data_IF_330342632953
#
_entry.id   IF_330342632953
#
_cell.length_a   1.000
_cell.length_b   1.000
_cell.length_c   1.000
_cell.angle_alpha   90.00
_cell.angle_beta   90.00
_cell.angle_gamma   90.00
#
_symmetry.space_group_name_H-M   'P 1'
#
loop_
_entity.id
_entity.type
_entity.pdbx_description
1 polymer ?
#
# COMPACT_ATOMS: atom_id res chain seq x y z
N UNK A 1 -50.71 30.72 -28.05
CA UNK A 1 -49.09 30.68 -27.26
C UNK A 1 -48.47 29.61 -27.30
N UNK A 2 -48.32 29.02 -28.06
CA UNK A 2 -47.10 27.51 -28.04
C UNK A 2 -45.87 27.47 -26.94
N UNK A 3 -45.76 27.08 -25.87
CA UNK A 3 -45.13 27.04 -25.05
C UNK A 3 -44.13 25.93 -25.55
N UNK A 4 -42.43 26.91 -26.05
CA UNK A 4 -41.64 25.94 -26.47
C UNK A 4 -40.62 25.39 -25.01
N UNK A 5 -40.98 24.29 -25.08
CA UNK A 5 -39.90 23.39 -24.17
C UNK A 5 -38.79 23.24 -24.41
N UNK A 6 -37.88 23.91 -24.07
CA UNK A 6 -36.23 24.07 -24.09
C UNK A 6 -35.97 22.73 -23.72
N UNK A 7 -35.68 22.02 -24.54
CA UNK A 7 -34.51 20.47 -23.95
C UNK A 7 -33.39 21.42 -22.69
N UNK A 8 -33.69 20.80 -21.70
CA UNK A 8 -32.35 21.01 -21.05
C UNK A 8 -31.41 19.91 -21.70
N UNK A 9 -30.92 19.55 -22.06
CA UNK A 9 -29.68 19.24 -22.56
C UNK A 9 -28.54 19.13 -22.12
N UNK A 10 -28.78 18.26 -20.91
CA UNK A 10 -27.53 18.03 -19.70
C UNK A 10 -26.35 17.25 -20.62
N UNK A 11 -25.23 18.19 -20.39
CA UNK A 11 -23.77 18.20 -21.33
C UNK A 11 -23.36 16.42 -20.39
N UNK A 12 -22.56 15.31 -20.92
CA UNK A 12 -21.26 14.53 -20.32
C UNK A 12 -21.42 14.16 -18.89
N UNK A 13 -22.35 13.35 -18.48
CA UNK A 13 -22.45 12.55 -17.54
C UNK A 13 -21.63 11.57 -18.14
N UNK A 14 -20.76 11.09 -18.90
CA UNK A 14 -19.72 9.95 -19.18
C UNK A 14 -19.79 8.91 -17.84
N UNK A 15 -20.47 8.03 -17.73
CA UNK A 15 -20.03 7.03 -16.57
C UNK A 15 -18.03 6.69 -16.50
N UNK A 16 -17.85 7.07 -15.48
CA UNK A 16 -17.05 7.26 -15.32
C UNK A 16 -16.52 5.69 -14.43
N UNK A 17 -15.71 4.59 -14.69
CA UNK A 17 -15.74 3.51 -14.10
C UNK A 17 -14.72 3.37 -12.88
N UNK A 18 -14.58 2.45 -11.83
CA UNK A 18 -13.90 2.74 -10.83
C UNK A 18 -12.86 1.97 -11.22
N UNK A 19 -11.26 2.77 -11.09
CA UNK A 19 -9.96 1.47 -11.30
C UNK A 19 -10.01 0.55 -10.96
N UNK A 20 -10.02 -0.26 -11.84
CA UNK A 20 -9.40 -2.16 -11.49
C UNK A 20 -8.78 -2.02 -10.02
N UNK A 21 -9.12 -3.01 -9.61
CA UNK A 21 -8.08 -3.32 -8.63
C UNK A 21 -7.22 -4.03 -9.10
N UNK A 22 -5.77 -3.65 -8.50
CA UNK A 22 -4.79 -4.48 -8.59
C UNK A 22 -3.63 -4.46 -7.16
N UNK A 23 -2.71 -5.52 -7.22
CA UNK A 23 -1.36 -5.62 -5.94
C UNK A 23 -0.80 -4.93 -5.34
N UNK A 24 -0.75 -3.59 -5.96
CA UNK A 24 -0.37 -2.66 -5.24
C UNK A 24 -1.96 -1.41 -4.76
N UNK A 25 -2.04 -2.33 -3.18
CA UNK A 25 -3.31 -1.54 -2.68
C UNK A 25 -3.06 0.02 -2.49
N UNK A 26 -1.88 0.62 -2.01
CA UNK A 26 -1.49 2.08 -1.81
C UNK A 26 -2.05 2.96 -2.63
N UNK A 27 -1.80 2.45 -4.53
CA UNK A 27 -1.43 3.15 -5.74
C UNK A 27 -2.99 2.99 -5.92
N UNK A 28 -3.46 1.52 -6.39
CA UNK A 28 -5.25 1.72 -6.13
C UNK A 28 -6.11 2.15 -5.37
N UNK A 29 -5.26 2.56 -3.35
CA UNK A 29 -6.82 3.20 -3.09
C UNK A 29 -6.57 4.92 -3.50
N UNK A 30 -5.60 5.18 -3.39
CA UNK A 30 -5.27 6.54 -4.26
C UNK A 30 -5.91 6.91 -5.36
N UNK A 31 -5.85 6.09 -6.70
CA UNK A 31 -7.03 6.07 -7.49
C UNK A 31 -8.16 5.85 -7.33
N UNK A 32 -8.52 5.30 -6.11
CA UNK A 32 -10.08 5.27 -5.87
C UNK A 32 -10.77 6.81 -5.72
N UNK A 33 -9.56 7.62 -4.51
CA UNK A 33 -9.86 8.48 -3.70
C UNK A 33 -9.89 9.73 -5.47
N UNK A 34 -9.39 9.29 -5.86
CA UNK A 34 -8.64 10.77 -7.30
C UNK A 34 -10.46 10.42 -8.31
N UNK A 35 -10.77 9.02 -7.98
CA UNK A 35 -12.36 8.70 -8.72
C UNK A 35 -13.17 9.17 -8.53
N UNK A 36 -13.02 9.06 -7.03
CA UNK A 36 -14.80 10.09 -6.28
C UNK A 36 -14.75 11.07 -6.59
N UNK A 37 -13.38 12.04 -7.28
CA UNK A 37 -13.55 13.82 -7.30
C UNK A 37 -14.04 13.33 -8.81
N UNK A 38 -14.22 13.06 -9.43
CA UNK A 38 -14.64 13.09 -11.09
C UNK A 38 -15.64 11.95 -11.58
N UNK A 39 -16.37 10.91 -10.52
CA UNK A 39 -17.80 10.49 -10.76
C UNK A 39 -18.23 11.18 -10.62
N UNK A 40 -19.29 10.72 -11.19
CA UNK A 40 -20.93 11.28 -11.29
C UNK A 40 -21.61 10.23 -10.32
N UNK A 41 -20.99 9.29 -9.97
CA UNK A 41 -22.19 8.26 -9.24
C UNK A 41 -22.44 8.76 -7.69
N UNK A 42 -23.50 8.41 -7.25
CA UNK A 42 -24.17 8.73 -5.99
C UNK A 42 -22.86 8.18 -4.74
N UNK A 43 -22.71 8.91 -4.21
CA UNK A 43 -22.10 8.87 -3.21
C UNK A 43 -22.42 7.18 -2.17
N UNK A 44 -23.75 6.79 -2.06
CA UNK A 44 -24.35 5.85 -1.61
C UNK A 44 -24.20 4.48 -2.49
N UNK A 45 -23.73 5.13 -3.49
CA UNK A 45 -23.68 3.89 -4.94
C UNK A 45 -22.25 3.78 -4.78
N UNK A 46 -21.22 4.59 -4.82
CA UNK A 46 -19.58 4.07 -4.94
C UNK A 46 -18.84 3.00 -4.41
N UNK A 47 -18.96 2.70 -3.11
CA UNK A 47 -18.78 1.56 -2.73
C UNK A 47 -18.88 0.22 -3.19
N UNK A 48 -20.31 -0.11 -3.78
CA UNK A 48 -20.61 -0.69 -4.25
C UNK A 48 -19.76 -1.35 -5.67
N UNK A 49 -19.78 0.05 -6.68
CA UNK A 49 -19.29 0.19 -7.82
C UNK A 49 -17.97 -0.45 -7.69
N UNK A 50 -17.55 0.04 -6.50
CA UNK A 50 -15.66 -0.24 -6.44
C UNK A 50 -15.49 -1.58 -5.23
N UNK A 51 -16.66 -1.86 -4.90
CA UNK A 51 -16.50 -3.64 -4.82
C UNK A 51 -16.49 -4.22 -5.60
N UNK A 52 -17.24 -4.14 -6.67
CA UNK A 52 -17.55 -5.04 -7.62
C UNK A 52 -16.24 -5.08 -8.74
N UNK A 53 -15.21 -3.64 -8.58
CA UNK A 53 -13.78 -4.15 -9.17
C UNK A 53 -12.94 -4.78 -8.16
N UNK A 54 -13.24 -5.03 -7.30
CA UNK A 54 -11.99 -6.52 -6.81
C UNK A 54 -11.89 -7.54 -7.05
N UNK A 55 -11.39 -8.38 -6.47
CA UNK A 55 -10.74 -9.98 -6.95
C UNK A 55 -10.17 -10.29 -5.55
N UNK A 56 -10.46 -11.59 -5.25
CA UNK A 56 -9.32 -12.52 -4.18
C UNK A 56 -10.06 -12.12 -3.09
N UNK A 57 -9.02 -12.09 -1.70
CA UNK A 57 -9.06 -11.82 -0.67
C UNK A 57 -9.76 -10.25 -0.37
N UNK A 58 -9.42 -9.47 -1.50
CA UNK A 58 -9.89 -8.09 -1.19
C UNK A 58 -11.35 -8.09 -1.66
N UNK A 59 -11.98 -8.44 -2.22
CA UNK A 59 -13.49 -9.00 -2.78
C UNK A 59 -13.98 -9.62 -1.45
N UNK A 60 -13.76 -10.89 -1.09
CA UNK A 60 -14.01 -11.43 -0.41
C UNK A 60 -14.26 -10.98 1.33
N UNK A 61 -13.19 -10.06 1.79
CA UNK A 61 -13.50 -8.61 2.48
C UNK A 61 -14.61 -7.34 2.51
N UNK A 62 -15.04 -7.21 1.10
CA UNK A 62 -15.80 -6.44 0.06
C UNK A 62 -17.28 -7.24 0.37
N UNK A 63 -17.46 -8.31 0.28
CA UNK A 63 -18.50 -8.98 0.26
C UNK A 63 -19.08 -8.66 1.65
N UNK A 64 -18.42 -9.59 2.80
CA UNK A 64 -18.34 -9.50 4.08
C UNK A 64 -19.66 -7.95 4.16
N UNK A 65 -19.12 -7.02 4.29
CA UNK A 65 -19.50 -6.00 4.42
C UNK A 65 -21.46 -6.06 4.43
N UNK A 66 -21.62 -6.39 2.93
CA UNK A 66 -22.96 -6.62 2.57
C UNK A 66 -23.87 -5.14 2.43
N UNK A 67 -24.60 -4.98 3.60
CA UNK A 67 -25.69 -3.87 3.64
C UNK A 67 -24.77 -2.54 3.74
N UNK A 68 -23.70 -2.75 4.52
CA UNK A 68 -22.94 -1.54 5.08
C UNK A 68 -21.99 -0.74 3.98
N UNK A 69 -21.61 -1.81 2.61
CA UNK A 69 -22.04 -1.10 1.72
C UNK A 69 -22.25 0.28 1.06
N UNK A 70 -23.95 -0.13 1.58
CA UNK A 70 -24.83 1.09 1.01
C UNK A 70 -24.86 2.25 1.56
N UNK A 71 -24.75 3.42 1.51
CA UNK A 71 -24.81 4.51 2.11
C UNK A 71 -23.90 5.79 1.73
N UNK A 72 -24.36 6.83 2.09
CA UNK A 72 -22.79 7.88 1.84
C UNK A 72 -21.24 7.84 2.51
N UNK A 73 -21.49 6.77 3.30
CA UNK A 73 -20.27 6.52 4.24
C UNK A 73 -19.74 4.62 3.85
N UNK A 74 -20.05 4.57 2.86
CA UNK A 74 -19.81 2.69 2.53
C UNK A 74 -18.71 3.02 2.00
N UNK A 75 -18.15 3.88 1.41
CA UNK A 75 -16.95 3.85 0.84
C UNK A 75 -15.82 3.47 1.60
N UNK A 76 -16.27 4.37 2.68
CA UNK A 76 -15.31 5.24 4.06
C UNK A 76 -15.10 3.34 5.10
N UNK A 77 -16.21 2.58 5.14
CA UNK A 77 -16.00 1.62 5.58
C UNK A 77 -15.54 0.51 4.51
N UNK A 78 -15.64 0.79 3.42
CA UNK A 78 -15.21 -0.49 2.53
C UNK A 78 -13.05 -0.22 3.12
N UNK A 79 -13.09 1.11 2.26
CA UNK A 79 -11.58 1.17 2.41
C UNK A 79 -10.67 1.08 4.00
N UNK A 80 -11.10 1.56 4.96
CA UNK A 80 -10.97 0.93 6.63
C UNK A 80 -11.29 -0.65 6.60
N UNK A 81 -11.65 -1.25 5.85
CA UNK A 81 -11.83 -3.00 6.09
C UNK A 81 -10.34 -3.04 5.59
N UNK A 82 -10.35 -2.56 4.38
CA UNK A 82 -9.31 -3.50 3.31
C UNK A 82 -7.88 -2.90 4.00
N UNK A 83 -7.86 -1.68 4.53
CA UNK A 83 -6.89 -1.04 4.93
C UNK A 83 -6.35 -1.47 5.98
N UNK A 84 -7.01 -2.18 7.26
CA UNK A 84 -6.68 -3.53 8.15
C UNK A 84 -6.08 -4.62 7.41
N UNK A 85 -6.70 -5.11 6.36
CA UNK A 85 -6.10 -6.10 5.64
C UNK A 85 -4.90 -6.22 4.98
N UNK A 86 -4.61 -4.87 4.22
CA UNK A 86 -3.37 -4.41 3.29
C UNK A 86 -2.13 -3.39 3.99
N UNK A 87 -2.24 -2.73 4.40
CA UNK A 87 -2.05 -1.95 5.57
C UNK A 87 -1.37 -2.50 6.97
N UNK A 88 -2.02 -2.67 7.31
CA UNK A 88 -1.89 -3.12 8.63
C UNK A 88 -1.03 -4.43 8.44
N UNK A 89 -1.19 -5.43 7.47
CA UNK A 89 0.12 -6.47 7.45
C UNK A 89 1.09 -5.91 6.91
N UNK A 90 1.49 -4.71 5.95
CA UNK A 90 2.69 -4.15 5.64
C UNK A 90 3.48 -3.50 6.69
N UNK A 91 2.24 -2.60 7.98
CA UNK A 91 2.90 -1.92 8.19
C UNK A 91 3.98 -2.61 9.18
N UNK A 92 3.47 -3.99 9.88
CA UNK A 92 3.98 -5.05 10.84
C UNK A 92 4.86 -5.62 10.28
N UNK A 93 4.68 -6.31 8.80
CA UNK A 93 6.00 -6.76 8.14
C UNK A 93 7.11 -6.23 8.02
N UNK A 94 7.10 -4.33 7.81
CA UNK A 94 7.98 -3.61 7.10
C UNK A 94 8.37 -3.20 8.43
N UNK A 95 7.74 -2.98 9.79
CA UNK A 95 9.18 -3.20 11.00
C UNK A 95 9.56 -4.39 10.77
N UNK A 96 8.78 -5.27 11.12
CA UNK A 96 10.02 -6.62 11.49
C UNK A 96 10.63 -7.14 10.38
N UNK A 97 10.72 -6.59 8.93
CA UNK A 97 11.79 -6.48 8.20
C UNK A 97 12.96 -5.68 8.62
N UNK A 98 12.46 -4.56 9.32
CA UNK A 98 13.51 -3.55 9.19
C UNK A 98 13.99 -3.70 10.50
N UNK A 99 13.61 -4.17 11.54
CA UNK A 99 14.29 -4.75 13.05
C UNK A 99 15.18 -5.70 12.55
N UNK A 100 14.89 -6.74 11.74
CA UNK A 100 15.49 -7.89 11.43
C UNK A 100 17.28 -7.42 10.90
N UNK A 101 16.57 -6.38 10.02
CA UNK A 101 17.91 -6.24 9.22
C UNK A 101 18.82 -4.88 10.21
N UNK A 102 18.21 -4.14 11.14
CA UNK A 102 18.34 -3.20 12.01
C UNK A 102 19.35 -3.73 13.36
N UNK A 103 18.98 -4.87 13.67
CA UNK A 103 19.65 -5.85 14.72
C UNK A 103 20.32 -6.95 14.17
N UNK A 104 21.12 -7.14 12.73
CA UNK A 104 21.95 -8.00 12.62
C UNK A 104 23.74 -7.67 12.87
N UNK A 105 23.73 -8.23 13.39
CA UNK A 105 25.79 -8.35 13.58
C UNK A 105 26.26 -9.57 13.49
N UNK A 106 27.61 -9.30 12.67
CA UNK A 106 28.67 -10.61 12.96
C UNK A 106 28.34 -11.25 14.05
N UNK A 107 28.51 -12.63 14.08
CA UNK A 107 28.62 -13.45 15.07
C UNK A 107 30.22 -13.65 15.51
N UNK A 108 31.00 -14.27 16.88
CA UNK A 108 31.75 -14.27 16.69
C UNK A 108 32.49 -15.12 16.09
N UNK A 109 31.61 -15.99 15.71
CA UNK A 109 32.37 -17.41 14.93
C UNK A 109 32.19 -16.96 13.85
N UNK A 110 31.70 -16.59 13.12
CA UNK A 110 31.32 -15.78 11.42
C UNK A 110 32.76 -15.12 10.93
N UNK A 111 32.58 -15.59 9.85
CA UNK A 111 33.47 -15.02 8.35
C UNK A 111 33.16 -13.77 8.44
N UNK A 112 33.92 -13.17 7.62
CA UNK A 112 33.13 -11.95 7.10
C UNK A 112 32.23 -11.72 5.84
N UNK A 113 32.34 -12.46 5.05
CA UNK A 113 31.95 -12.98 3.83
C UNK A 113 30.52 -13.36 4.22
N UNK A 114 30.70 -14.22 5.42
CA UNK A 114 28.90 -14.69 5.49
C UNK A 114 28.31 -13.55 6.18
N UNK A 115 28.72 -13.12 7.03
CA UNK A 115 28.27 -11.47 7.46
C UNK A 115 27.87 -10.16 6.14
N UNK A 116 28.45 -10.34 5.60
CA UNK A 116 28.23 -9.28 4.36
C UNK A 116 26.48 -10.36 3.56
N UNK A 117 27.26 -11.43 3.01
CA UNK A 117 25.80 -11.80 2.34
C UNK A 117 24.65 -11.74 3.52
N UNK A 118 24.81 -12.03 4.63
CA UNK A 118 23.93 -11.89 5.56
C UNK A 118 22.88 -10.58 5.35
N UNK A 119 23.85 -9.35 5.40
CA UNK A 119 23.23 -7.86 5.59
C UNK A 119 22.97 -7.79 3.89
N UNK A 120 23.22 -8.29 3.06
CA UNK A 120 22.89 -7.87 1.91
C UNK A 120 21.32 -8.55 1.26
N UNK A 121 21.07 -9.91 2.15
CA UNK A 121 20.07 -10.69 2.00
C UNK A 121 19.34 -10.00 2.86
N UNK A 122 19.70 -9.20 4.30
CA UNK A 122 18.34 -8.63 4.52
C UNK A 122 17.91 -7.08 4.30
N UNK A 123 18.90 -6.87 3.30
CA UNK A 123 18.74 -4.89 2.71
C UNK A 123 17.91 -4.88 1.90
N UNK A 124 18.52 -6.11 0.54
CA UNK A 124 17.87 -6.47 0.01
C UNK A 124 15.85 -6.58 0.15
N UNK A 125 15.62 -7.00 1.01
CA UNK A 125 14.41 -7.56 1.24
C UNK A 125 13.83 -6.10 2.06
N UNK A 126 13.98 -5.26 2.26
CA UNK A 126 13.86 -3.76 2.94
C UNK A 126 13.58 -3.25 2.03
N UNK A 127 14.80 -3.19 1.18
CA UNK A 127 14.98 -2.52 -0.56
C UNK A 127 13.67 -3.23 -1.16
N UNK A 128 12.87 -3.41 -1.54
CA UNK A 128 11.96 -4.50 -2.16
C UNK A 128 10.47 -3.91 -1.25
N UNK A 129 10.45 -3.20 0.02
CA UNK A 129 9.60 -2.37 1.01
C UNK A 129 10.01 -1.23 0.61
N UNK A 130 10.65 -0.76 -0.41
CA UNK A 130 10.74 1.16 -0.24
C UNK A 130 11.72 1.20 0.79
N UNK A 131 12.13 1.05 2.01
CA UNK A 131 13.01 1.27 2.80
C UNK A 131 14.42 1.37 2.35
N UNK A 132 14.55 2.42 1.64
CA UNK A 132 16.26 2.87 1.20
C UNK A 132 16.87 3.18 2.06
N UNK A 133 17.48 3.09 2.43
CA UNK A 133 18.76 3.63 3.01
C UNK A 133 19.71 4.60 2.67
N UNK A 134 20.47 6.20 2.89
CA UNK A 134 21.30 6.44 2.34
C UNK A 134 22.91 5.67 2.56
N UNK A 135 23.35 5.73 1.51
CA UNK A 135 24.74 4.76 1.15
C UNK A 135 25.75 4.98 2.34
N UNK A 136 26.01 6.40 2.62
CA UNK A 136 26.71 6.68 3.66
C UNK A 136 26.23 5.76 4.86
N UNK A 137 24.64 5.57 5.26
CA UNK A 137 24.10 5.10 6.27
C UNK A 137 24.06 4.06 6.25
N UNK A 138 24.44 3.34 5.10
CA UNK A 138 24.46 1.74 4.69
C UNK A 138 25.96 1.29 5.44
N UNK A 139 26.70 1.79 4.37
CA UNK A 139 28.07 2.04 4.95
C UNK A 139 28.67 1.92 6.41
N UNK A 140 28.38 2.81 6.88
CA UNK A 140 28.03 3.11 8.32
C UNK A 140 27.59 1.61 9.18
N UNK A 141 26.17 1.59 8.77
CA UNK A 141 25.67 -0.05 9.46
C UNK A 141 26.73 -1.18 9.54
N UNK A 142 27.16 -1.39 8.35
CA UNK A 142 27.61 -2.18 8.10
C UNK A 142 28.83 -2.54 8.69
N UNK A 143 29.91 -1.53 9.05
CA UNK A 143 31.16 -1.33 9.74
C UNK A 143 30.55 -1.65 11.39
N UNK A 144 29.62 -0.93 11.59
CA UNK A 144 29.16 -1.02 13.21
C UNK A 144 28.63 -2.76 13.57
N UNK A 145 27.75 -3.03 12.64
CA UNK A 145 27.81 -4.39 12.57
C UNK A 145 28.64 -5.69 12.28
N UNK A 146 29.34 -5.02 12.18
CA UNK A 146 31.16 -6.03 12.00
C UNK A 146 31.83 -6.71 12.85
N UNK A 147 31.80 -5.91 13.56
CA UNK A 147 32.85 -6.40 15.31
C UNK A 147 34.03 -6.20 15.18
N UNK A 148 34.20 -5.22 14.41
CA UNK A 148 35.63 -4.42 14.02
C UNK A 148 36.40 -4.40 15.48
N UNK A 149 37.47 -4.86 15.77
CA UNK A 149 38.67 -4.29 16.72
C UNK A 149 39.10 -2.76 16.44
N UNK A 150 39.80 -2.03 17.08
CA UNK A 150 39.75 -0.52 17.04
C UNK A 150 41.39 -0.43 16.19
N UNK A 151 41.74 -1.24 16.06
CA UNK A 151 43.05 -1.66 14.40
C UNK A 151 42.20 -1.97 12.90
N UNK A 152 41.00 -2.27 12.74
CA UNK A 152 40.17 -2.91 11.98
C UNK A 152 38.75 -2.00 11.91
N UNK A 153 39.11 -0.74 12.27
CA UNK A 153 38.32 0.46 11.86
C UNK A 153 38.91 1.43 10.70
N UNK A 154 38.26 2.09 9.81
CA UNK A 154 39.26 3.04 9.20
C UNK A 154 38.84 4.44 9.68
#
# INVERSE_FOLDING_TARGET
QRVVLKKVTDTDSTFINPPKYHNDYRTWKQEIELWTKVTGLAKAKQSIAVCLTLDGKAKEVGLELGDDLGGEDGLGHLLRKLDTLFLKATTESDYEAYKNFDTVRRKPSASMAEYIVDFDSLYTKIKKREMVLPEAVLAFKLLDGAGLTENQRP
#
